data_IF_915148132556
#
_entry.id   IF_915148132556
#
_cell.length_a   1.000
_cell.length_b   1.000
_cell.length_c   1.000
_cell.angle_alpha   90.00
_cell.angle_beta   90.00
_cell.angle_gamma   90.00
#
_symmetry.space_group_name_H-M   'P 1'
#
loop_
_entity.id
_entity.type
_entity.pdbx_description
1 polymer ?
#
# COMPACT_ATOMS: atom_id res chain seq x y z
N UNK A 1 12.93 -17.01 -5.91
CA UNK A 1 13.49 -16.83 -4.55
C UNK A 1 14.39 -15.82 -5.57
N UNK A 2 15.17 -14.51 -4.94
CA UNK A 2 16.17 -13.74 -5.51
C UNK A 2 17.21 -13.66 -4.23
N UNK A 3 18.49 -14.45 -4.89
CA UNK A 3 19.68 -14.38 -4.02
C UNK A 3 20.08 -13.34 -3.81
N UNK A 4 20.50 -12.58 -2.33
CA UNK A 4 20.76 -11.55 -1.82
C UNK A 4 22.04 -11.67 -0.94
N UNK A 5 22.98 -11.29 -1.20
CA UNK A 5 24.12 -11.16 -0.37
C UNK A 5 24.43 -9.78 0.73
N UNK A 6 24.21 -10.56 2.02
CA UNK A 6 24.15 -9.34 2.92
C UNK A 6 25.66 -9.34 3.94
N UNK A 7 26.18 -8.47 4.07
CA UNK A 7 27.93 -8.32 5.29
C UNK A 7 26.66 -8.47 6.70
N UNK A 8 26.39 -9.51 7.48
CA UNK A 8 27.04 -9.90 8.91
C UNK A 8 28.05 -9.70 9.92
N UNK A 9 27.30 -8.96 10.96
CA UNK A 9 28.15 -9.20 12.40
C UNK A 9 28.50 -10.22 12.91
N UNK A 10 29.61 -10.85 13.00
CA UNK A 10 30.28 -12.12 13.67
C UNK A 10 29.06 -12.24 15.07
N UNK A 11 28.62 -11.60 15.66
CA UNK A 11 27.85 -11.70 17.26
C UNK A 11 26.30 -12.23 16.41
N UNK A 12 25.69 -11.64 14.95
CA UNK A 12 25.15 -12.16 14.92
C UNK A 12 24.69 -13.65 14.43
N UNK A 13 25.91 -13.96 13.60
CA UNK A 13 25.95 -15.34 12.66
C UNK A 13 26.31 -16.43 13.76
N UNK A 14 26.71 -15.62 15.14
CA UNK A 14 27.10 -17.28 16.30
C UNK A 14 25.34 -17.32 16.85
N UNK A 15 24.65 -16.52 17.09
CA UNK A 15 22.94 -16.26 17.58
C UNK A 15 22.31 -17.33 16.44
N UNK A 16 22.81 -16.92 15.31
CA UNK A 16 21.97 -17.26 14.11
C UNK A 16 22.14 -19.11 14.04
N UNK A 17 23.30 -19.18 14.31
CA UNK A 17 23.78 -21.08 14.72
C UNK A 17 23.66 -21.55 15.60
N UNK A 18 23.08 -20.86 16.86
CA UNK A 18 22.55 -21.25 18.06
C UNK A 18 21.05 -21.66 18.02
N UNK A 19 20.29 -20.92 17.55
CA UNK A 19 19.25 -20.87 17.04
C UNK A 19 18.68 -21.60 15.98
N UNK A 20 19.42 -22.23 15.01
CA UNK A 20 19.12 -22.99 13.95
C UNK A 20 19.55 -24.60 14.11
N UNK A 21 20.33 -24.59 15.04
CA UNK A 21 20.76 -25.79 16.18
C UNK A 21 19.79 -26.02 16.86
N UNK A 22 19.25 -25.14 17.47
CA UNK A 22 18.07 -25.49 18.83
C UNK A 22 16.78 -25.69 17.76
N UNK A 23 15.85 -25.15 16.71
CA UNK A 23 14.93 -25.38 16.20
C UNK A 23 15.32 -26.48 15.37
N UNK A 24 16.18 -26.80 14.82
CA UNK A 24 16.32 -27.48 13.42
C UNK A 24 16.20 -26.44 12.08
N UNK A 25 15.96 -25.40 11.94
CA UNK A 25 15.52 -24.43 11.14
C UNK A 25 17.03 -23.81 10.25
N UNK A 26 16.63 -23.70 9.15
CA UNK A 26 17.64 -23.27 8.45
C UNK A 26 18.04 -22.03 8.74
N UNK A 27 19.57 -21.10 8.92
CA UNK A 27 19.70 -19.52 8.81
C UNK A 27 19.51 -18.82 8.09
N UNK A 28 18.10 -19.39 6.67
CA UNK A 28 18.20 -18.76 5.83
C UNK A 28 17.12 -18.20 5.77
N UNK A 29 16.17 -19.38 6.74
CA UNK A 29 15.04 -19.38 7.11
C UNK A 29 14.56 -18.41 8.24
N UNK A 30 15.59 -18.53 8.80
CA UNK A 30 15.38 -17.62 9.99
C UNK A 30 15.47 -16.20 9.67
N UNK A 31 16.22 -15.82 8.59
CA UNK A 31 16.50 -14.72 8.64
C UNK A 31 15.02 -14.22 7.35
N UNK A 32 14.73 -14.97 6.37
CA UNK A 32 13.53 -14.57 5.79
C UNK A 32 12.28 -14.47 6.89
N UNK A 33 11.97 -15.12 7.58
CA UNK A 33 10.90 -15.34 8.80
C UNK A 33 10.98 -13.58 9.61
N UNK A 34 12.36 -13.59 10.12
CA UNK A 34 12.90 -12.11 10.73
C UNK A 34 12.37 -10.92 9.81
N UNK A 35 12.77 -11.32 8.42
CA UNK A 35 12.53 -9.76 7.57
C UNK A 35 11.23 -9.37 7.36
N UNK A 36 10.25 -10.61 7.44
CA UNK A 36 9.00 -10.85 7.02
C UNK A 36 8.49 -10.19 8.37
N UNK A 37 7.97 -10.42 9.57
CA UNK A 37 8.13 -9.98 10.91
C UNK A 37 8.35 -8.37 10.74
N UNK A 38 9.28 -8.13 10.50
CA UNK A 38 9.81 -6.46 10.31
C UNK A 38 8.84 -5.81 9.30
N UNK A 39 9.04 -6.67 8.63
CA UNK A 39 8.05 -5.48 7.58
C UNK A 39 6.62 -5.52 7.63
N UNK A 40 6.00 -6.36 8.01
CA UNK A 40 4.52 -6.37 8.37
C UNK A 40 4.06 -5.26 9.88
N UNK A 41 5.08 -5.61 10.45
CA UNK A 41 5.35 -4.46 11.86
C UNK A 41 5.77 -3.03 11.14
N UNK A 42 6.78 -3.35 9.99
CA UNK A 42 7.15 -1.67 9.43
C UNK A 42 5.46 -0.62 9.46
N UNK A 43 5.08 0.19 10.56
CA UNK A 43 4.25 1.25 9.56
C UNK A 43 4.38 1.41 8.46
N UNK A 44 3.19 0.60 7.63
CA UNK A 44 3.10 1.42 5.85
C UNK A 44 2.38 2.83 6.42
N UNK A 45 3.54 3.28 5.46
CA UNK A 45 2.26 4.50 5.73
C UNK A 45 1.09 4.76 5.62
N UNK A 46 0.41 5.12 6.47
CA UNK A 46 -1.07 5.32 6.20
C UNK A 46 -1.50 5.48 5.19
N UNK A 47 -2.14 4.79 4.43
CA UNK A 47 -2.98 5.98 3.17
C UNK A 47 -3.99 6.78 3.87
N UNK A 48 -3.36 8.11 4.86
CA UNK A 48 -3.96 8.73 5.40
C UNK A 48 -4.50 10.11 5.09
N UNK A 49 -4.51 9.89 3.46
CA UNK A 49 -5.26 10.44 2.46
C UNK A 49 -6.43 9.32 2.38
N UNK A 50 -7.45 9.54 2.82
CA UNK A 50 -8.48 9.06 1.69
C UNK A 50 -8.22 10.17 0.50
N UNK A 51 -8.09 9.87 -0.86
CA UNK A 51 -7.95 10.55 -2.08
C UNK A 51 -9.09 11.12 -1.65
N UNK A 52 -9.35 12.85 -1.75
CA UNK A 52 -10.59 13.23 -1.50
C UNK A 52 -11.52 12.81 -2.69
N UNK A 53 -12.80 11.94 -2.65
CA UNK A 53 -13.56 11.52 -3.41
C UNK A 53 -14.30 12.65 -3.75
N UNK A 54 -14.32 13.45 -4.72
CA UNK A 54 -15.65 14.22 -4.94
C UNK A 54 -17.09 13.56 -4.76
N UNK A 55 -17.65 14.53 -3.82
CA UNK A 55 -19.36 13.82 -3.70
C UNK A 55 -20.09 14.89 -4.13
N UNK A 56 -20.57 14.38 -5.34
CA UNK A 56 -21.44 15.30 -6.13
C UNK A 56 -22.86 14.53 -5.75
N UNK A 57 -23.00 14.89 -4.39
CA UNK A 57 -24.20 14.30 -3.69
C UNK A 57 -24.96 13.11 -4.79
N UNK A 58 -26.51 13.56 -4.91
CA UNK A 58 -27.69 13.10 -5.24
C UNK A 58 -27.00 12.43 -6.48
N UNK A 59 -26.77 10.93 -7.07
CA UNK A 59 -26.32 10.63 -8.55
C UNK A 59 -27.37 11.06 -9.25
N UNK A 60 -27.48 11.54 -10.86
CA UNK A 60 -28.00 11.70 -11.61
C UNK A 60 -28.08 10.31 -12.31
N UNK A 61 -29.32 10.23 -12.68
CA UNK A 61 -29.38 9.45 -13.96
C UNK A 61 -28.99 10.25 -15.22
N UNK A 62 -28.33 9.35 -16.60
CA UNK A 62 -27.75 9.71 -17.34
C UNK A 62 -28.85 11.21 -18.36
N UNK A 63 -29.88 10.91 -18.09
CA UNK A 63 -30.88 11.78 -18.57
C UNK A 63 -30.80 13.46 -17.70
N UNK A 64 -30.92 13.01 -16.30
CA UNK A 64 -30.65 14.04 -15.79
C UNK A 64 -29.59 14.92 -15.65
N UNK A 65 -28.31 14.52 -15.66
CA UNK A 65 -27.10 14.99 -15.91
C UNK A 65 -26.94 15.45 -17.48
N UNK A 66 -27.77 14.68 -18.72
CA UNK A 66 -28.05 15.38 -20.20
C UNK A 66 -28.63 16.97 -19.99
N UNK A 67 -29.59 16.97 -19.08
CA UNK A 67 -30.79 18.02 -19.15
C UNK A 67 -29.79 18.85 -18.36
N UNK A 68 -29.00 19.00 -17.33
CA UNK A 68 -28.42 19.78 -16.46
C UNK A 68 -27.27 20.81 -17.17
N UNK A 69 -26.05 19.57 -17.93
CA UNK A 69 -25.15 19.98 -18.93
C UNK A 69 -26.41 21.08 -20.13
N UNK A 70 -27.28 20.97 -20.84
CA UNK A 70 -27.51 21.55 -21.70
C UNK A 70 -28.46 23.00 -21.48
N UNK A 71 -29.02 22.95 -19.98
CA UNK A 71 -29.28 24.34 -19.72
C UNK A 71 -28.80 25.40 -19.54
N UNK A 72 -27.27 24.19 -18.69
CA UNK A 72 -26.06 25.21 -18.46
C UNK A 72 -25.58 25.99 -19.38
N UNK A 73 -25.37 25.60 -20.30
CA UNK A 73 -24.69 25.55 -21.62
C UNK A 73 -25.60 27.06 -22.43
N UNK A 74 -26.92 26.61 -21.85
CA UNK A 74 -28.14 27.43 -23.08
C UNK A 74 -27.97 28.62 -22.24
N UNK A 75 -28.31 28.62 -20.98
CA UNK A 75 -27.53 29.63 -19.87
C UNK A 75 -26.39 30.78 -20.20
N UNK A 76 -25.79 30.14 -20.54
CA UNK A 76 -24.18 30.87 -20.34
C UNK A 76 -24.24 31.79 -21.97
N UNK A 77 -25.07 31.08 -23.05
CA UNK A 77 -25.18 31.53 -24.28
C UNK A 77 -26.03 32.73 -24.39
N UNK A 78 -27.19 32.31 -23.44
CA UNK A 78 -27.88 33.63 -23.50
C UNK A 78 -27.63 34.83 -22.26
N UNK A 79 -25.93 34.80 -21.76
CA UNK A 79 -25.73 35.68 -21.08
C UNK A 79 -24.56 36.35 -22.18
N UNK A 80 -24.35 35.99 -23.06
CA UNK A 80 -23.56 36.65 -24.55
C UNK A 80 -24.70 37.75 -25.22
#
# INVERSE_FOLDING_TARGET
MIKTTVYLPEELEVRLDAESAATGVSKAELIRRSIALLLDHAERPKRSRELPVFDSGRPLTPDEMDESVYEHIKERAARR
#
